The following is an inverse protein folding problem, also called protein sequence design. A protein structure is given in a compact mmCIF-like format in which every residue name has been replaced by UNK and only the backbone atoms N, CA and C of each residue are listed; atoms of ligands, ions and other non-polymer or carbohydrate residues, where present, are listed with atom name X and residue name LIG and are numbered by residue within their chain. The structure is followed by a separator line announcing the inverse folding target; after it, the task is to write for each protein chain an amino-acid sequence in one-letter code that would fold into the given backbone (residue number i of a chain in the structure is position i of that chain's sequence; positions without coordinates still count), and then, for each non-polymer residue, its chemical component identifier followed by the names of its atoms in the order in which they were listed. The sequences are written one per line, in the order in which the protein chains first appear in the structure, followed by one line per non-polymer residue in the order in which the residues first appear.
data_IF_075019728366
#
_entry.id   IF_075019728366
#
_cell.length_a   1.000
_cell.length_b   1.000
_cell.length_c   1.000
_cell.angle_alpha   90.00
_cell.angle_beta   90.00
_cell.angle_gamma   90.00
#
_symmetry.space_group_name_H-M   'P 1'
#
loop_
_entity.id
_entity.type
_entity.pdbx_description
1 polymer ?
#
# COMPACT_ATOMS: atom_id res chain seq x y z
N UNK A 1 -58.22 -0.63 -46.94
CA UNK A 1 -57.85 -1.85 -46.14
C UNK A 1 -57.07 -2.00 -45.71
N UNK A 2 -56.98 -0.86 -43.99
CA UNK A 2 -56.02 -1.07 -42.71
C UNK A 2 -55.51 -2.39 -42.57
N UNK A 3 -54.24 -2.33 -42.25
CA UNK A 3 -53.80 -3.84 -41.96
C UNK A 3 -54.29 -3.27 -40.10
N UNK A 4 -55.29 -4.60 -40.09
CA UNK A 4 -55.55 -4.63 -38.29
C UNK A 4 -54.24 -4.91 -37.21
N UNK A 5 -53.86 -4.34 -36.88
CA UNK A 5 -52.54 -4.44 -36.00
C UNK A 5 -52.67 -5.87 -35.00
N UNK A 6 -52.22 -6.71 -35.14
CA UNK A 6 -52.68 -7.77 -34.11
C UNK A 6 -51.39 -7.39 -33.40
N UNK A 7 -52.22 -7.33 -31.94
CA UNK A 7 -51.47 -7.27 -30.72
C UNK A 7 -51.11 -8.89 -30.49
N UNK A 8 -49.97 -9.46 -30.88
CA UNK A 8 -49.20 -10.58 -30.58
C UNK A 8 -48.67 -10.64 -29.00
N UNK A 9 -49.59 -10.81 -27.69
CA UNK A 9 -49.64 -11.44 -26.62
C UNK A 9 -48.34 -12.54 -26.54
N UNK A 10 -47.12 -12.92 -26.23
CA UNK A 10 -46.61 -13.67 -25.44
C UNK A 10 -47.40 -13.54 -24.35
N UNK A 11 -47.97 -15.25 -24.36
CA UNK A 11 -48.35 -15.74 -22.94
C UNK A 11 -47.64 -16.96 -22.62
N UNK A 12 -47.27 -16.65 -21.42
CA UNK A 12 -46.06 -17.65 -20.84
C UNK A 12 -46.72 -18.53 -19.77
N UNK A 13 -47.56 -19.54 -20.49
CA UNK A 13 -48.22 -20.28 -19.24
C UNK A 13 -47.93 -20.96 -18.18
N UNK A 14 -46.34 -21.44 -18.52
CA UNK A 14 -45.34 -21.89 -16.91
C UNK A 14 -44.00 -21.43 -17.44
N UNK A 15 -43.34 -21.41 -16.25
CA UNK A 15 -42.02 -21.39 -15.95
C UNK A 15 -41.43 -22.45 -15.47
N UNK A 16 -41.03 -23.21 -15.80
CA UNK A 16 -40.37 -24.75 -14.80
C UNK A 16 -38.90 -24.67 -14.84
N UNK A 17 -39.05 -23.99 -13.67
CA UNK A 17 -37.26 -23.77 -12.74
C UNK A 17 -37.04 -25.62 -12.45
N UNK A 18 -36.18 -25.86 -13.42
CA UNK A 18 -35.49 -27.22 -12.90
C UNK A 18 -34.24 -26.71 -12.18
N UNK A 19 -34.60 -27.19 -10.95
CA UNK A 19 -33.75 -27.48 -9.62
C UNK A 19 -32.93 -28.68 -9.89
N UNK A 20 -31.85 -28.53 -10.14
CA UNK A 20 -31.11 -29.55 -10.69
C UNK A 20 -29.66 -29.71 -11.13
N UNK A 21 -29.10 -27.95 -11.62
CA UNK A 21 -27.91 -27.76 -11.61
C UNK A 21 -27.71 -26.96 -10.41
N UNK A 22 -26.49 -27.52 -9.29
CA UNK A 22 -25.39 -27.01 -9.21
C UNK A 22 -24.92 -26.07 -10.20
N UNK A 23 -24.97 -24.85 -9.84
CA UNK A 23 -24.48 -23.76 -10.13
C UNK A 23 -23.09 -23.50 -9.43
N UNK A 24 -22.27 -24.83 -9.66
CA UNK A 24 -21.08 -24.66 -8.61
C UNK A 24 -20.23 -23.27 -9.39
N UNK A 25 -20.00 -21.90 -9.06
CA UNK A 25 -19.79 -21.50 -9.00
C UNK A 25 -17.97 -21.05 -8.79
N UNK A 26 -16.93 -20.85 -9.92
CA UNK A 26 -15.29 -21.32 -9.86
C UNK A 26 -15.18 -20.58 -8.62
N UNK A 27 -14.16 -21.20 -8.21
CA UNK A 27 -12.94 -20.25 -7.04
C UNK A 27 -12.28 -19.14 -7.63
N UNK A 28 -12.31 -17.89 -6.37
CA UNK A 28 -12.12 -16.83 -6.82
C UNK A 28 -10.27 -16.37 -5.90
N UNK A 29 -9.79 -16.70 -6.41
CA UNK A 29 -8.27 -16.21 -5.27
C UNK A 29 -7.98 -14.45 -5.12
N UNK A 30 -8.07 -13.73 -4.03
CA UNK A 30 -7.38 -12.77 -3.99
C UNK A 30 -6.74 -12.29 -3.10
N UNK A 31 -5.72 -11.64 -3.05
CA UNK A 31 -5.03 -11.18 -2.21
C UNK A 31 -5.38 -9.99 -1.60
N UNK A 32 -5.28 -9.55 -0.23
CA UNK A 32 -5.85 -8.57 0.26
C UNK A 32 -5.15 -7.73 0.95
N UNK A 33 -3.43 -8.09 0.76
CA UNK A 33 -2.71 -7.46 1.57
C UNK A 33 -1.81 -6.46 0.20
N UNK A 34 -0.88 -6.26 0.61
CA UNK A 34 0.00 -5.73 -0.70
C UNK A 34 1.03 -6.04 -2.11
N UNK A 35 0.59 -6.12 -2.62
CA UNK A 35 1.14 -6.89 -3.88
C UNK A 35 2.41 -7.01 -4.33
N UNK A 36 3.41 -5.38 -3.81
CA UNK A 36 4.87 -4.72 -3.99
C UNK A 36 5.16 -4.86 -2.42
N UNK A 37 6.39 -5.49 -2.29
CA UNK A 37 6.55 -5.57 -0.87
C UNK A 37 8.52 -4.54 -1.68
N UNK A 38 8.56 -3.61 -0.51
CA UNK A 38 10.05 -3.57 -0.47
C UNK A 38 10.44 -3.64 0.52
N UNK A 39 11.15 -4.64 1.00
CA UNK A 39 12.12 -4.82 2.55
C UNK A 39 13.79 -4.38 2.37
N UNK A 40 14.18 -4.41 3.47
CA UNK A 40 15.70 -4.53 4.19
C UNK A 40 16.72 -5.38 3.81
N UNK A 41 17.85 -5.41 3.96
CA UNK A 41 18.78 -6.35 3.59
C UNK A 41 18.64 -7.61 4.49
N UNK A 42 18.26 -6.78 5.81
CA UNK A 42 18.42 -8.06 6.92
C UNK A 42 17.23 -9.07 6.70
N UNK A 43 17.50 -10.16 7.51
CA UNK A 43 16.49 -11.16 7.05
C UNK A 43 15.05 -10.99 8.10
N UNK A 44 13.71 -10.71 7.45
CA UNK A 44 12.85 -10.54 7.91
C UNK A 44 11.21 -11.70 7.79
N UNK A 45 10.33 -11.71 8.21
CA UNK A 45 9.78 -12.64 8.23
C UNK A 45 8.22 -11.91 7.24
N UNK A 46 7.45 -11.46 6.90
CA UNK A 46 6.45 -11.22 6.03
C UNK A 46 5.06 -12.11 5.79
N UNK A 47 3.93 -11.55 5.58
CA UNK A 47 2.78 -12.46 5.25
C UNK A 47 1.74 -11.63 4.25
N UNK A 48 1.06 -12.18 3.56
CA UNK A 48 0.33 -12.00 2.58
C UNK A 48 -1.21 -12.58 2.92
N UNK A 49 -1.70 -11.39 3.37
CA UNK A 49 -3.46 -11.81 3.64
C UNK A 49 -4.08 -11.92 1.99
N UNK A 50 -4.71 -13.31 1.85
CA UNK A 50 -5.75 -13.07 0.81
C UNK A 50 -6.93 -14.26 1.28
N UNK A 51 -8.25 -14.17 0.52
CA UNK A 51 -9.59 -14.83 0.39
C UNK A 51 -9.34 -15.41 -0.31
N UNK A 52 -10.49 -16.65 -0.17
CA UNK A 52 -10.81 -17.55 -1.18
C UNK A 52 -12.45 -17.51 -1.69
N UNK A 53 -12.94 -16.93 -2.68
CA UNK A 53 -14.37 -17.10 -2.56
C UNK A 53 -14.79 -18.39 -3.27
N UNK A 54 -15.83 -18.92 -3.26
CA UNK A 54 -16.19 -20.19 -3.47
C UNK A 54 -15.12 -21.48 -3.62
N UNK A 55 -14.76 -21.49 -2.46
CA UNK A 55 -13.63 -22.50 -2.27
C UNK A 55 -14.14 -23.50 -2.23
N UNK A 56 -13.33 -24.66 -2.86
CA UNK A 56 -13.43 -26.40 -3.14
C UNK A 56 -13.07 -26.83 -1.85
N UNK A 57 -13.99 -27.83 -1.88
CA UNK A 57 -13.65 -28.60 -0.09
C UNK A 57 -12.32 -29.33 -0.72
N UNK A 58 -11.44 -29.31 0.74
CA UNK A 58 -10.17 -30.09 0.28
C UNK A 58 -9.21 -29.41 -0.42
N UNK A 59 -9.47 -28.59 -0.96
CA UNK A 59 -8.51 -27.87 -1.93
C UNK A 59 -7.84 -26.30 -0.87
N UNK A 60 -6.23 -25.85 -1.23
CA UNK A 60 -5.64 -25.33 0.04
C UNK A 60 -4.83 -24.40 -1.07
N UNK A 61 -4.37 -23.24 -0.84
CA UNK A 61 -3.69 -22.44 -1.43
C UNK A 61 -2.55 -23.09 -0.69
N UNK A 62 -1.33 -22.58 -2.41
CA UNK A 62 -0.11 -22.93 -2.41
C UNK A 62 0.02 -21.93 -2.89
N UNK A 63 1.98 -21.98 -1.89
CA UNK A 63 2.65 -20.71 -2.29
C UNK A 63 3.88 -20.89 -2.79
N UNK A 64 4.08 -20.50 -3.76
CA UNK A 64 5.82 -20.91 -4.70
C UNK A 64 6.48 -19.34 -4.83
N UNK A 65 7.89 -19.55 -4.75
CA UNK A 65 8.41 -18.46 -5.18
C UNK A 65 9.69 -18.93 -6.26
N UNK A 66 10.19 -17.83 -7.36
CA UNK A 66 10.98 -17.90 -8.76
C UNK A 66 12.30 -18.15 -8.00
N UNK A 67 12.53 -17.34 -6.76
CA UNK A 67 14.13 -17.41 -6.32
C UNK A 67 13.99 -17.85 -4.58
N UNK A 68 15.25 -18.24 -4.38
CA UNK A 68 15.43 -19.42 -3.11
C UNK A 68 15.17 -18.57 -1.80
N UNK A 69 15.61 -17.39 -1.66
CA UNK A 69 15.77 -16.90 -0.34
C UNK A 69 14.51 -16.01 -0.30
N UNK A 70 13.66 -16.31 -0.85
CA UNK A 70 12.03 -16.38 -0.49
C UNK A 70 11.20 -17.53 0.13
N UNK A 71 11.56 -17.81 1.16
CA UNK A 71 11.26 -19.66 1.43
C UNK A 71 10.75 -19.79 2.76
N UNK A 72 10.00 -20.97 3.33
CA UNK A 72 9.50 -20.97 4.84
C UNK A 72 8.42 -20.51 4.78
N UNK A 73 7.31 -21.11 3.58
CA UNK A 73 6.11 -20.57 3.25
C UNK A 73 5.47 -21.21 4.87
N UNK A 74 5.16 -20.72 5.84
CA UNK A 74 3.70 -20.99 6.69
C UNK A 74 2.47 -20.26 6.69
N UNK A 75 1.37 -21.10 6.32
CA UNK A 75 -0.19 -21.06 5.98
C UNK A 75 -0.82 -20.93 7.44
N UNK A 76 -1.48 -19.74 7.67
CA UNK A 76 -1.91 -19.47 8.71
C UNK A 76 -3.48 -19.52 8.04
N UNK A 77 -4.68 -19.44 8.87
CA UNK A 77 -6.45 -19.18 8.58
C UNK A 77 -6.53 -18.49 7.32
N UNK A 78 -5.74 -17.12 7.28
CA UNK A 78 -6.12 -15.97 6.69
C UNK A 78 -4.86 -15.64 5.75
N UNK A 79 -3.91 -16.18 5.73
CA UNK A 79 -2.67 -15.76 5.04
C UNK A 79 -1.64 -16.61 4.97
N UNK A 80 -0.42 -15.98 4.52
CA UNK A 80 0.61 -17.21 4.04
C UNK A 80 1.74 -16.37 4.73
N UNK A 81 2.89 -16.86 5.72
CA UNK A 81 4.18 -16.14 5.96
C UNK A 81 5.07 -16.64 5.52
N UNK A 82 6.29 -15.95 4.94
CA UNK A 82 6.97 -16.51 4.51
C UNK A 82 8.48 -15.71 4.89
N UNK A 83 9.69 -16.43 5.04
CA UNK A 83 10.75 -15.79 5.04
C UNK A 83 11.66 -15.19 4.12
N UNK A 84 11.99 -14.52 4.15
CA UNK A 84 13.34 -13.65 3.22
C UNK A 84 14.63 -13.45 4.09
N UNK A 85 15.54 -13.93 3.41
CA UNK A 85 16.58 -14.41 3.99
C UNK A 85 17.79 -12.68 3.39
N UNK A 86 18.66 -12.86 4.42
CA UNK A 86 19.39 -11.59 4.09
C UNK A 86 20.08 -11.61 2.98
N UNK A 87 19.80 -9.97 2.33
CA UNK A 87 20.66 -9.63 1.06
C UNK A 87 22.42 -9.58 1.64
N UNK A 88 23.46 -9.84 1.55
CA UNK A 88 24.38 -9.23 1.36
C UNK A 88 25.19 -8.78 0.03
N UNK A 89 24.63 -8.64 -0.76
CA UNK A 89 25.02 -8.53 -2.33
C UNK A 89 23.81 -6.96 -2.54
N UNK A 90 24.05 -7.24 -3.59
CA UNK A 90 23.05 -5.75 -4.45
C UNK A 90 21.43 -5.78 -4.27
N UNK A 91 20.87 -5.02 -4.48
CA UNK A 91 19.50 -5.50 -4.68
C UNK A 91 18.97 -6.17 -5.40
N UNK A 92 17.95 -6.87 -5.11
CA UNK A 92 17.53 -7.81 -5.73
C UNK A 92 15.81 -8.28 -5.66
N UNK A 93 15.48 -8.65 -6.75
CA UNK A 93 13.80 -9.05 -6.84
C UNK A 93 13.71 -10.59 -7.22
N UNK A 94 12.27 -10.57 -6.66
CA UNK A 94 12.08 -11.95 -7.07
C UNK A 94 10.57 -12.00 -6.59
N UNK A 95 9.48 -13.13 -7.14
CA UNK A 95 8.19 -13.30 -7.29
C UNK A 95 7.87 -14.12 -6.52
N UNK A 96 6.54 -14.29 -5.41
CA UNK A 96 5.68 -15.10 -5.38
C UNK A 96 4.40 -14.97 -5.90
N UNK A 97 4.51 -16.48 -6.22
CA UNK A 97 2.79 -16.68 -6.57
C UNK A 97 2.23 -17.84 -5.43
N UNK A 98 0.79 -17.22 -5.34
CA UNK A 98 -0.41 -17.89 -4.61
C UNK A 98 -1.17 -18.62 -5.74
N UNK A 99 -1.34 -19.70 -5.73
CA UNK A 99 -2.12 -20.61 -6.67
C UNK A 99 -3.22 -21.47 -5.52
N UNK A 100 -4.39 -21.82 -6.49
CA UNK A 100 -5.20 -22.67 -5.99
C UNK A 100 -6.39 -22.97 -6.94
N UNK A 101 -6.39 -24.80 -7.04
CA UNK A 101 -7.08 -25.11 -8.09
C UNK A 101 -8.73 -24.61 -8.45
N UNK A 102 -8.41 -24.29 -9.71
CA UNK A 102 -9.77 -23.94 -10.16
C UNK A 102 -9.79 -21.95 -10.01
N UNK A 103 -8.34 -21.55 -9.48
CA UNK A 103 -8.87 -20.52 -9.35
C UNK A 103 -7.61 -19.56 -10.41
N UNK A 104 -7.52 -18.27 -11.20
CA UNK A 104 -6.39 -17.55 -11.52
C UNK A 104 -5.35 -17.63 -10.18
N UNK A 105 -3.93 -18.01 -10.67
CA UNK A 105 -3.16 -17.43 -9.48
C UNK A 105 -2.84 -15.70 -9.40
N UNK A 106 -2.09 -15.99 -8.50
CA UNK A 106 -2.18 -14.13 -7.71
C UNK A 106 -0.27 -14.09 -7.47
N UNK A 107 0.33 -12.62 -7.58
CA UNK A 107 1.25 -12.95 -7.93
C UNK A 107 2.24 -11.31 -7.02
N UNK A 108 2.76 -12.18 -6.30
CA UNK A 108 3.65 -10.68 -5.15
C UNK A 108 4.87 -10.53 -5.33
N UNK A 109 5.22 -9.09 -6.17
CA UNK A 109 6.98 -9.11 -6.23
C UNK A 109 7.22 -8.59 -4.96
N UNK A 110 8.62 -8.66 -4.51
CA UNK A 110 9.26 -8.45 -3.42
C UNK A 110 10.56 -8.04 -4.29
N UNK A 111 11.01 -6.55 -3.87
CA UNK A 111 12.19 -6.06 -3.42
C UNK A 111 12.97 -6.44 -2.45
N UNK A 112 14.03 -6.42 -2.29
CA UNK A 112 14.89 -6.19 -1.25
C UNK A 112 16.49 -5.36 -1.68
N UNK A 113 16.42 -4.33 -0.52
CA UNK A 113 17.78 -3.77 -0.99
C UNK A 113 19.01 -4.55 -0.41
N UNK A 114 19.97 -3.71 -1.10
CA UNK A 114 21.79 -4.01 -0.57
C UNK A 114 21.87 -3.78 0.75
N UNK A 115 22.69 -4.60 1.10
CA UNK A 115 23.46 -4.11 2.69
C UNK A 115 23.72 -2.94 2.72
N UNK A 116 23.35 -1.93 3.88
CA UNK A 116 23.81 -0.10 3.82
C UNK A 116 22.51 0.72 3.25
N UNK A 117 21.68 0.17 2.84
CA UNK A 117 20.75 0.99 2.35
C UNK A 117 19.63 1.04 3.04
N UNK A 118 18.90 2.07 3.68
CA UNK A 118 17.82 2.68 5.07
C UNK A 118 16.92 2.33 4.24
N UNK A 119 16.04 2.17 4.72
CA UNK A 119 14.22 1.37 4.23
C UNK A 119 13.46 2.58 5.29
N UNK A 120 13.11 3.50 4.08
CA UNK A 120 12.05 4.61 4.84
C UNK A 120 10.40 4.07 4.57
N UNK A 121 9.58 3.99 5.91
CA UNK A 121 8.40 3.41 5.85
C UNK A 121 7.99 5.41 5.73
N UNK A 122 6.59 5.13 5.49
CA UNK A 122 5.78 6.52 5.54
C UNK A 122 6.15 7.33 6.94
N UNK A 123 6.73 8.63 5.92
CA UNK A 123 7.15 9.65 7.04
C UNK A 123 5.85 10.33 7.29
N UNK A 124 5.21 10.41 8.14
CA UNK A 124 4.31 10.84 9.10
C UNK A 124 4.22 11.95 9.72
N UNK A 125 5.47 12.52 9.47
CA UNK A 125 5.95 14.05 10.92
C UNK A 125 5.40 14.34 12.19
N UNK A 126 4.87 12.92 12.76
CA UNK A 126 4.73 13.50 14.34
C UNK A 126 5.60 13.65 15.19
N UNK A 127 6.62 13.42 14.99
CA UNK A 127 7.88 14.13 15.50
C UNK A 127 7.83 15.69 14.99
N UNK A 128 7.71 16.19 14.30
CA UNK A 128 7.75 17.63 14.75
C UNK A 128 6.49 18.29 14.87
N UNK A 129 8.06 19.04 15.58
CA UNK A 129 7.28 20.43 16.67
C UNK A 129 6.68 21.61 15.54
N UNK A 130 5.67 22.04 15.64
CA UNK A 130 5.01 23.08 14.94
C UNK A 130 5.52 24.39 16.05
N UNK A 131 6.07 25.04 15.25
CA UNK A 131 7.12 26.26 15.80
C UNK A 131 5.85 27.33 16.38
N UNK A 132 5.98 27.92 17.35
CA UNK A 132 5.21 28.59 18.32
C UNK A 132 5.00 30.41 17.84
N UNK A 133 6.17 30.12 16.41
CA UNK A 133 6.13 31.90 16.47
C UNK A 133 5.24 31.77 15.08
N UNK A 134 4.27 32.87 14.76
CA UNK A 134 3.44 33.21 13.43
C UNK A 134 4.59 33.79 12.60
N UNK A 135 5.41 33.91 12.90
CA UNK A 135 6.60 34.88 11.64
C UNK A 135 7.26 33.36 11.15
N UNK A 136 7.71 33.05 9.45
CA UNK A 136 8.21 32.24 8.85
C UNK A 136 9.39 32.27 8.79
N UNK A 137 10.35 32.15 10.12
CA UNK A 137 11.44 32.29 10.90
C UNK A 137 12.51 31.49 11.31
N UNK A 138 11.51 30.59 11.82
CA UNK A 138 11.94 29.36 12.81
C UNK A 138 12.89 28.19 11.73
N UNK A 139 14.08 27.51 12.33
CA UNK A 139 14.91 26.95 12.15
C UNK A 139 14.71 25.52 12.94
N UNK A 140 14.72 24.75 13.09
CA UNK A 140 15.43 23.36 13.50
C UNK A 140 15.50 22.25 13.07
N UNK A 141 15.50 21.24 13.82
CA UNK A 141 15.58 19.49 13.66
C UNK A 141 13.96 18.62 14.33
N UNK A 142 14.18 17.70 13.73
CA UNK A 142 13.68 16.77 14.33
C UNK A 142 13.70 15.62 13.78
N UNK A 143 13.64 14.28 14.49
CA UNK A 143 13.69 12.74 14.40
C UNK A 143 12.77 12.72 13.36
N UNK A 144 12.80 11.44 12.47
CA UNK A 144 11.71 10.89 11.92
C UNK A 144 11.14 10.11 12.38
N UNK A 145 9.77 9.44 12.38
CA UNK A 145 8.71 8.59 13.07
C UNK A 145 9.81 7.08 13.01
N UNK A 146 10.37 6.85 11.94
CA UNK A 146 10.66 5.22 11.62
C UNK A 146 12.39 5.52 12.45
N UNK A 147 12.79 4.34 12.97
CA UNK A 147 13.87 3.89 13.97
C UNK A 147 14.87 3.81 12.92
N UNK A 148 15.70 5.02 13.60
CA UNK A 148 16.88 4.71 12.65
C UNK A 148 17.09 5.88 11.08
N UNK A 149 16.20 6.71 11.01
CA UNK A 149 15.78 7.58 9.97
C UNK A 149 17.22 8.91 10.55
N UNK A 150 17.10 9.50 9.52
CA UNK A 150 17.84 10.40 9.67
C UNK A 150 17.28 11.71 10.57
N UNK A 151 17.67 12.69 10.79
CA UNK A 151 17.13 13.85 11.18
C UNK A 151 16.63 14.56 10.23
N UNK A 152 15.87 15.21 10.23
CA UNK A 152 14.86 16.58 9.27
C UNK A 152 15.56 17.66 10.09
N UNK A 153 15.82 18.40 8.88
CA UNK A 153 16.05 20.01 9.10
C UNK A 153 14.75 20.86 8.46
N UNK A 154 14.46 21.88 9.12
CA UNK A 154 14.03 22.78 8.76
C UNK A 154 14.23 24.27 8.68
N UNK A 155 13.92 25.28 8.10
CA UNK A 155 14.23 26.19 7.96
C UNK A 155 13.06 26.92 7.31
N UNK A 156 12.98 28.72 7.94
CA UNK A 156 11.80 29.39 7.32
C UNK A 156 10.47 29.20 7.34
N UNK A 157 10.06 28.13 8.37
CA UNK A 157 8.94 27.44 9.39
C UNK A 157 8.55 28.60 10.15
N UNK A 158 7.12 28.72 10.30
CA UNK A 158 6.46 29.02 11.10
C UNK A 158 4.83 28.52 10.93
N UNK A 159 4.15 29.16 12.00
CA UNK A 159 3.04 28.49 12.27
C UNK A 159 1.97 29.81 11.66
N UNK A 160 1.10 29.85 10.43
CA UNK A 160 0.28 30.52 9.91
C UNK A 160 -0.84 31.10 11.07
N UNK A 161 -0.99 31.85 12.01
CA UNK A 161 -1.81 32.08 12.50
C UNK A 161 -3.02 30.72 12.99
N UNK A 162 -2.69 30.86 14.07
CA UNK A 162 -3.41 29.77 15.08
C UNK A 162 -5.23 30.16 14.40
N UNK A 163 -5.61 31.12 14.14
CA UNK A 163 -7.11 31.73 13.59
C UNK A 163 -7.43 30.95 12.28
N UNK A 164 -6.82 30.40 11.39
CA UNK A 164 -6.80 30.58 10.21
C UNK A 164 -6.77 28.55 9.80
N UNK A 165 -7.76 27.41 10.04
CA UNK A 165 -8.13 26.14 9.96
C UNK A 165 -8.31 26.15 8.99
N UNK A 166 -9.11 26.80 7.98
CA UNK A 166 -9.29 26.39 6.61
C UNK A 166 -7.80 26.00 5.65
N UNK A 167 -7.65 24.89 5.49
CA UNK A 167 -7.07 24.09 4.88
C UNK A 167 -6.66 24.58 3.51
N UNK A 168 -7.76 25.06 3.15
CA UNK A 168 -8.02 25.38 1.72
C UNK A 168 -7.45 26.87 1.04
N UNK A 169 -8.00 27.86 1.94
CA UNK A 169 -7.24 29.08 2.05
C UNK A 169 -5.45 29.38 2.27
N UNK A 170 -5.12 28.05 3.31
CA UNK A 170 -3.82 28.09 3.47
C UNK A 170 -3.05 27.29 2.21
N UNK A 171 -3.89 26.58 1.55
CA UNK A 171 -2.71 25.84 0.08
C UNK A 171 -2.91 27.00 -1.00
N UNK A 172 -4.52 27.79 -1.08
CA UNK A 172 -4.19 28.73 -1.95
C UNK A 172 -3.05 30.25 -1.69
N UNK A 173 -2.80 30.47 -0.80
CA UNK A 173 -1.79 31.04 -0.28
C UNK A 173 -0.38 30.39 -0.48
N UNK A 174 -0.02 29.29 -0.91
CA UNK A 174 0.74 28.60 -1.21
C UNK A 174 1.91 27.97 -0.49
N UNK A 175 0.90 27.97 1.42
CA UNK A 175 0.64 27.34 2.50
C UNK A 175 1.33 25.50 2.05
N UNK A 176 1.74 24.89 2.55
CA UNK A 176 2.37 23.45 3.26
C UNK A 176 1.79 23.59 3.93
N UNK A 177 0.97 22.43 4.18
CA UNK A 177 0.44 22.26 5.74
C UNK A 177 0.99 20.85 5.76
N UNK A 178 1.66 19.93 7.03
CA UNK A 178 2.46 19.08 7.25
C UNK A 178 1.46 18.47 8.02
N UNK A 179 0.75 17.16 7.57
CA UNK A 179 0.36 16.09 8.67
C UNK A 179 -0.52 16.73 9.79
N UNK A 180 -1.54 17.68 8.91
CA UNK A 180 -2.51 18.28 9.89
C UNK A 180 -2.35 19.16 11.05
N UNK A 181 -0.79 19.03 11.09
CA UNK A 181 -0.34 20.74 11.56
C UNK A 181 -0.20 21.94 11.37
N UNK A 182 -0.85 23.00 11.59
CA UNK A 182 -0.69 23.95 11.09
C UNK A 182 0.95 25.07 10.87
N UNK A 183 1.78 23.91 10.18
CA UNK A 183 2.98 24.32 10.01
C UNK A 183 3.28 24.92 8.54
N UNK A 184 3.63 26.00 8.39
CA UNK A 184 3.96 26.43 6.89
C UNK A 184 5.56 26.33 6.71
N UNK A 185 5.94 25.93 5.55
CA UNK A 185 7.23 26.74 4.72
C UNK A 185 6.59 27.63 4.18
N UNK A 186 7.56 28.78 4.82
CA UNK A 186 7.31 29.41 3.72
C UNK A 186 8.08 30.34 3.00
N UNK A 187 8.02 31.30 2.12
CA UNK A 187 8.01 31.09 0.49
C UNK A 187 9.75 31.13 -0.08
N UNK A 188 10.20 31.62 1.07
CA UNK A 188 11.84 30.70 1.02
C UNK A 188 12.41 29.80 1.81
N UNK A 189 11.24 28.83 2.70
CA UNK A 189 11.47 28.31 3.46
C UNK A 189 12.11 27.15 3.14
N UNK A 190 12.32 25.83 3.58
CA UNK A 190 12.99 24.27 3.47
C UNK A 190 12.41 23.29 4.03
N UNK A 191 12.45 21.84 4.20
CA UNK A 191 12.09 21.26 4.96
C UNK A 191 13.14 19.74 4.21
N UNK A 192 14.34 19.58 4.63
CA UNK A 192 15.72 18.85 4.20
C UNK A 192 15.69 17.96 5.31
N UNK A 193 16.42 16.36 4.09
CA UNK A 193 16.78 15.14 5.55
C UNK A 193 18.17 14.39 4.58
N UNK A 194 18.83 14.05 4.79
CA UNK A 194 20.08 13.86 4.22
C UNK A 194 19.90 12.15 4.50
N UNK A 195 19.76 11.69 3.47
CA UNK A 195 19.61 10.41 3.25
C UNK A 195 21.32 9.35 3.06
N UNK A 196 21.35 8.74 3.99
CA UNK A 196 22.58 7.85 3.10
C UNK A 196 22.52 7.08 2.09
N UNK A 197 23.27 6.90 1.46
CA UNK A 197 22.89 5.99 0.14
C UNK A 197 22.26 6.30 -0.80
N UNK A 198 21.49 7.53 -0.67
CA UNK A 198 21.07 8.15 -2.17
C UNK A 198 19.47 7.38 -1.78
N UNK A 199 18.54 7.80 -2.83
CA UNK A 199 16.75 7.46 -2.79
C UNK A 199 16.73 6.55 -4.12
N UNK A 200 16.43 5.42 -4.16
CA UNK A 200 15.60 5.13 -4.80
C UNK A 200 14.45 4.74 -5.72
N UNK A 201 13.67 5.51 -4.37
CA UNK A 201 11.97 5.82 -4.73
C UNK A 201 11.67 7.07 -3.89
N UNK A 202 10.84 7.89 -4.04
CA UNK A 202 10.27 8.85 -3.17
C UNK A 202 8.47 8.85 -3.94
N UNK A 203 7.86 8.71 -3.03
CA UNK A 203 6.38 9.11 -3.29
C UNK A 203 5.89 10.21 -2.36
N UNK A 204 4.86 10.76 -2.78
CA UNK A 204 4.25 11.71 -2.07
C UNK A 204 2.52 11.12 -2.48
N UNK A 205 2.05 11.39 -0.95
CA UNK A 205 0.49 10.70 -1.29
C UNK A 205 -0.32 12.85 -0.73
#
# INVERSE_FOLDING_TARGET
IEPSATNERIIIESIQIVSGHDVTLPPVLKITSETTLSVPAESTIKTINYTVENPTNGVSVVASSDVSWLNSFVYNVDGVSFTIDANQGEERSGTITLSYEGAEAQTISVTQTKPGAVMWETETFENYTVPSTTSYGSSGTFNGVTTGTPQWSYSGCGNPNQANTDKTALANAGVVVINDKYAAIGKNGSMSVTIPGGITALKFN
#
